data_IF_274233727267
#
_entry.id   IF_274233727267
#
_cell.length_a   1.000
_cell.length_b   1.000
_cell.length_c   1.000
_cell.angle_alpha   90.00
_cell.angle_beta   90.00
_cell.angle_gamma   90.00
#
_symmetry.space_group_name_H-M   'P 1'
#
loop_
_entity.id
_entity.type
_entity.pdbx_description
1 polymer ?
#
# COMPACT_ATOMS: atom_id res chain seq x y z
N UNK A 1 31.80 21.19 10.20
CA UNK A 1 31.02 21.77 9.39
C UNK A 1 29.76 22.14 10.21
N UNK A 2 29.41 23.37 9.51
CA UNK A 2 28.61 24.02 9.94
C UNK A 2 27.33 23.72 9.77
N UNK A 3 26.09 23.59 10.52
CA UNK A 3 25.05 23.00 9.89
C UNK A 3 24.23 24.32 9.77
N UNK A 4 23.58 24.38 8.13
CA UNK A 4 22.44 25.56 8.05
C UNK A 4 20.80 25.30 8.14
N UNK A 5 20.58 24.97 8.79
CA UNK A 5 18.95 24.17 9.08
C UNK A 5 18.34 25.65 8.55
N UNK A 6 18.44 26.71 9.24
CA UNK A 6 17.67 27.78 9.30
C UNK A 6 17.70 28.22 7.65
N UNK A 7 18.59 27.87 6.91
CA UNK A 7 18.51 28.16 5.02
C UNK A 7 17.13 27.29 4.83
N UNK A 8 16.22 26.15 4.54
CA UNK A 8 15.54 25.70 4.43
C UNK A 8 14.34 25.95 4.73
N UNK A 9 14.20 27.20 5.96
CA UNK A 9 12.51 27.20 6.16
C UNK A 9 12.13 28.28 5.02
N UNK A 10 12.95 28.73 3.86
CA UNK A 10 12.55 29.26 2.73
C UNK A 10 11.83 28.13 1.50
N UNK A 11 12.30 27.33 1.93
CA UNK A 11 11.39 26.13 1.03
C UNK A 11 10.42 25.26 1.82
N UNK A 12 9.84 25.71 3.21
CA UNK A 12 8.56 24.95 3.52
C UNK A 12 7.36 24.79 3.02
N UNK A 13 7.20 25.58 1.64
CA UNK A 13 6.10 25.34 1.31
C UNK A 13 6.49 24.13 0.13
N UNK A 14 8.05 23.95 -0.43
CA UNK A 14 7.51 22.94 -0.63
C UNK A 14 7.89 21.13 -0.14
N UNK A 15 8.09 21.42 0.97
CA UNK A 15 8.08 20.30 1.90
C UNK A 15 6.51 19.76 2.04
N UNK A 16 5.89 21.01 2.16
CA UNK A 16 4.62 21.06 2.94
C UNK A 16 3.72 19.86 1.30
N UNK A 17 3.83 20.65 0.22
CA UNK A 17 3.31 20.17 -1.10
C UNK A 17 3.99 18.60 -1.54
N UNK A 18 4.97 18.37 -1.24
CA UNK A 18 5.80 17.37 -1.50
C UNK A 18 4.98 16.08 -0.46
N UNK A 19 4.93 16.38 0.85
CA UNK A 19 4.12 15.47 1.71
C UNK A 19 2.96 15.80 1.57
N UNK A 20 1.94 16.41 1.30
CA UNK A 20 0.57 16.45 0.84
C UNK A 20 0.78 15.07 -0.32
N UNK A 21 1.92 15.66 -1.74
CA UNK A 21 1.79 14.29 -2.43
C UNK A 21 1.98 13.15 -2.00
N UNK A 22 2.86 12.69 -1.04
CA UNK A 22 3.27 11.78 -0.60
C UNK A 22 1.78 10.79 -0.22
N UNK A 23 1.09 11.58 1.21
CA UNK A 23 -0.12 10.98 1.31
C UNK A 23 -1.15 10.62 0.87
N UNK A 24 -1.34 11.89 -0.10
CA UNK A 24 -2.35 11.57 -1.76
C UNK A 24 -1.94 10.50 -2.08
N UNK A 25 -0.84 10.29 -2.76
CA UNK A 25 -0.57 8.92 -3.60
C UNK A 25 -0.04 7.64 -2.82
N UNK A 26 0.13 7.69 -1.29
CA UNK A 26 -0.36 6.43 -0.31
C UNK A 26 -1.63 6.33 0.08
N UNK A 27 -2.69 7.04 0.22
CA UNK A 27 -4.06 6.45 0.33
C UNK A 27 -4.64 6.53 -1.02
N UNK A 28 -4.89 6.95 -2.41
CA UNK A 28 -5.01 6.30 -3.64
C UNK A 28 -4.60 5.00 -3.78
N UNK A 29 -3.50 5.21 -3.66
CA UNK A 29 -2.68 3.60 -3.40
C UNK A 29 -3.71 2.43 -3.31
N UNK A 30 -3.56 2.55 -1.25
CA UNK A 30 -4.04 2.13 -0.22
C UNK A 30 -5.28 1.20 -0.97
N UNK A 31 -5.98 2.59 -0.88
CA UNK A 31 -7.90 1.96 -0.86
C UNK A 31 -8.11 1.69 -2.85
N UNK A 32 -7.21 1.70 -3.71
CA UNK A 32 -7.32 1.17 -5.16
C UNK A 32 -6.34 -0.27 -4.76
N UNK A 33 -5.36 -0.12 -4.15
CA UNK A 33 -4.70 -1.55 -4.11
C UNK A 33 -5.52 -2.89 -3.10
N UNK A 34 -5.95 -1.89 -1.70
CA UNK A 34 -7.39 -2.86 -1.10
C UNK A 34 -8.14 -3.48 -2.11
N UNK A 35 -8.63 -2.82 -3.05
CA UNK A 35 -10.00 -3.15 -3.63
C UNK A 35 -9.48 -4.32 -5.01
N UNK A 36 -8.38 -4.03 -5.20
CA UNK A 36 -8.07 -4.72 -6.22
C UNK A 36 -7.83 -6.19 -5.33
N UNK A 37 -7.16 -6.11 -4.35
CA UNK A 37 -6.51 -7.18 -3.42
C UNK A 37 -7.64 -8.13 -3.02
N UNK A 38 -8.70 -7.74 -2.27
CA UNK A 38 -10.32 -7.89 -2.37
C UNK A 38 -10.68 -8.72 -2.85
N UNK A 39 -11.07 -8.24 -4.64
CA UNK A 39 -11.91 -8.77 -5.59
C UNK A 39 -10.33 -9.66 -6.14
N UNK A 40 -9.41 -9.79 -6.11
CA UNK A 40 -8.09 -10.96 -6.92
C UNK A 40 -8.63 -12.16 -5.39
N UNK A 41 -8.57 -11.72 -4.63
CA UNK A 41 -8.69 -12.86 -3.46
C UNK A 41 -9.92 -13.74 -3.40
N UNK A 42 -10.94 -12.63 -3.51
CA UNK A 42 -12.11 -13.70 -3.44
C UNK A 42 -12.42 -14.23 -4.72
N UNK A 43 -11.95 -14.07 -5.88
CA UNK A 43 -12.20 -14.51 -7.38
C UNK A 43 -11.25 -15.24 -7.50
N UNK A 44 -9.70 -15.77 -6.17
CA UNK A 44 -8.78 -16.70 -6.75
C UNK A 44 -9.83 -18.03 -5.73
N UNK A 45 -11.02 -17.81 -5.21
CA UNK A 45 -11.02 -18.79 -3.88
C UNK A 45 -12.22 -19.08 -4.74
N UNK A 46 -13.34 -18.71 -5.63
CA UNK A 46 -14.68 -18.80 -6.29
C UNK A 46 -14.08 -19.31 -7.98
N UNK A 47 -13.11 -18.73 -8.38
CA UNK A 47 -12.81 -18.80 -9.66
C UNK A 47 -12.88 -20.36 -10.32
N UNK A 48 -12.92 -20.32 -11.57
CA UNK A 48 -12.37 -21.45 -12.14
C UNK A 48 -11.07 -21.17 -12.73
N UNK A 49 -10.18 -22.43 -12.65
CA UNK A 49 -8.76 -22.84 -13.24
C UNK A 49 -7.75 -21.53 -13.89
N UNK A 50 -8.60 -21.39 -14.79
CA UNK A 50 -8.20 -19.83 -15.70
C UNK A 50 -8.03 -18.92 -14.65
N UNK A 51 -9.21 -18.33 -13.95
CA UNK A 51 -9.30 -17.31 -13.30
C UNK A 51 -8.41 -17.54 -12.34
N UNK A 52 -7.87 -18.51 -11.90
CA UNK A 52 -6.25 -18.60 -10.23
C UNK A 52 -5.31 -18.35 -11.03
N UNK A 53 -5.58 -18.94 -12.18
CA UNK A 53 -4.07 -18.62 -12.94
C UNK A 53 -3.74 -17.74 -13.44
N UNK A 54 -4.73 -16.32 -13.81
CA UNK A 54 -4.99 -15.46 -14.32
C UNK A 54 -4.30 -14.70 -12.79
N UNK A 55 -4.46 -14.86 -12.23
CA UNK A 55 -4.57 -13.35 -10.65
C UNK A 55 -3.59 -14.49 -9.97
N UNK A 56 -2.82 -15.79 -10.30
CA UNK A 56 -1.78 -16.66 -10.00
C UNK A 56 -0.46 -15.65 -10.58
N UNK A 57 -0.37 -15.68 -11.60
CA UNK A 57 0.41 -14.55 -12.63
C UNK A 57 0.51 -13.57 -12.59
N UNK A 58 -1.10 -12.64 -12.41
CA UNK A 58 -0.44 -11.68 -11.85
C UNK A 58 0.24 -10.69 -10.48
N UNK A 59 -0.10 -11.94 -9.29
CA UNK A 59 0.60 -12.21 -8.21
C UNK A 59 1.96 -12.05 -7.96
N UNK A 60 2.23 -13.28 -8.51
CA UNK A 60 3.93 -13.74 -8.71
C UNK A 60 4.75 -12.29 -9.63
N UNK A 61 4.13 -11.54 -11.25
CA UNK A 61 4.87 -10.94 -11.57
C UNK A 61 4.97 -9.49 -10.64
N UNK A 62 4.29 -8.89 -10.18
CA UNK A 62 3.98 -8.33 -9.45
C UNK A 62 4.78 -8.58 -8.17
N UNK A 63 4.99 -9.28 -7.66
CA UNK A 63 5.82 -9.88 -5.71
C UNK A 63 7.35 -10.11 -6.22
N UNK A 64 7.54 -10.70 -7.40
CA UNK A 64 8.78 -11.10 -7.87
C UNK A 64 9.40 -9.99 -8.50
N UNK A 65 9.03 -8.88 -9.14
CA UNK A 65 9.66 -7.60 -9.72
C UNK A 65 10.04 -6.60 -9.13
N UNK A 66 11.23 -6.08 -8.84
CA UNK A 66 11.24 -4.42 -8.56
C UNK A 66 10.40 -3.78 -8.72
N UNK A 67 9.63 -3.06 -7.70
CA UNK A 67 8.04 -1.74 -8.36
C UNK A 67 8.98 -0.91 -8.79
N UNK A 68 10.10 -0.19 -8.92
CA UNK A 68 10.72 0.70 -9.47
C UNK A 68 10.61 0.25 -11.25
N UNK A 69 11.35 -1.06 -11.72
CA UNK A 69 10.90 -1.22 -12.92
C UNK A 69 9.58 -1.34 -13.53
N UNK A 70 8.39 -2.36 -11.94
CA UNK A 70 7.33 -1.79 -12.74
C UNK A 70 6.62 -0.41 -12.99
N UNK A 71 6.95 0.79 -12.13
CA UNK A 71 6.87 2.13 -12.70
C UNK A 71 7.70 2.75 -13.82
N UNK A 72 8.43 2.28 -14.24
CA UNK A 72 9.05 2.72 -15.64
C UNK A 72 8.15 2.09 -16.66
N UNK A 73 8.10 0.49 -16.34
CA UNK A 73 6.97 0.23 -17.49
C UNK A 73 6.15 0.80 -17.50
N UNK A 74 4.90 1.46 -16.21
CA UNK A 74 4.47 2.00 -16.92
C UNK A 74 4.22 3.62 -17.47
N UNK A 75 5.33 3.83 -16.80
CA UNK A 75 5.45 4.99 -17.25
C UNK A 75 5.74 5.08 -18.33
N UNK A 76 6.56 4.78 -19.10
CA UNK A 76 7.23 4.66 -20.51
C UNK A 76 6.48 3.98 -21.43
N UNK A 77 5.76 2.71 -21.09
CA UNK A 77 4.88 1.86 -22.18
C UNK A 77 3.72 2.35 -22.34
N UNK A 78 2.88 3.27 -20.94
CA UNK A 78 1.23 3.46 -21.59
C UNK A 78 1.16 4.07 -22.61
N UNK A 79 2.08 5.31 -22.60
CA UNK A 79 2.13 6.32 -23.69
C UNK A 79 1.96 6.05 -24.89
N UNK A 80 3.17 4.58 -24.97
CA UNK A 80 3.05 3.95 -26.05
C UNK A 80 2.03 3.38 -27.06
N UNK A 81 1.24 2.60 -25.80
CA UNK A 81 -0.07 2.30 -26.47
C UNK A 81 -1.53 3.28 -26.25
N UNK A 82 -1.02 4.86 -26.58
CA UNK A 82 -2.20 5.93 -26.14
C UNK A 82 -2.57 6.09 -24.83
N UNK A 83 -1.94 5.46 -23.99
CA UNK A 83 -2.29 5.93 -22.99
C UNK A 83 -1.70 7.12 -21.86
N UNK A 84 -1.73 8.27 -22.10
CA UNK A 84 -1.43 9.27 -21.14
C UNK A 84 -1.57 9.21 -19.77
N UNK A 85 -0.78 9.41 -19.40
CA UNK A 85 -1.39 9.59 -17.72
C UNK A 85 0.13 10.45 -17.24
N UNK A 86 -0.08 11.24 -16.28
CA UNK A 86 0.17 12.13 -15.75
C UNK A 86 1.34 11.58 -14.68
N UNK A 87 2.86 11.82 -14.63
CA UNK A 87 4.09 11.05 -13.75
C UNK A 87 3.45 10.57 -12.66
N UNK A 88 2.39 11.69 -11.63
CA UNK A 88 1.21 11.47 -10.70
C UNK A 88 0.47 10.22 -11.01
N UNK A 89 -0.07 10.50 -11.90
CA UNK A 89 -0.69 9.15 -12.19
C UNK A 89 -0.36 7.52 -12.82
N UNK A 90 0.84 7.51 -13.51
CA UNK A 90 1.33 6.60 -13.50
C UNK A 90 2.07 5.91 -12.81
N UNK A 91 2.41 6.85 -11.15
CA UNK A 91 2.61 5.81 -10.21
C UNK A 91 1.91 5.80 -9.48
N UNK A 92 0.58 6.15 -9.49
CA UNK A 92 -0.86 5.82 -9.01
C UNK A 92 -1.11 4.46 -9.17
N UNK A 93 -0.83 4.54 -10.26
CA UNK A 93 -1.36 3.08 -11.16
C UNK A 93 -0.68 1.78 -11.06
N UNK A 94 1.12 2.18 -10.83
CA UNK A 94 1.68 0.48 -10.73
C UNK A 94 2.04 0.74 -9.39
N UNK A 95 1.77 1.14 -8.37
CA UNK A 95 2.00 1.46 -6.87
C UNK A 95 0.25 0.75 -6.26
N UNK A 96 -0.33 1.23 -7.02
CA UNK A 96 -1.77 0.43 -6.19
C UNK A 96 -1.74 -0.86 -6.96
N UNK A 97 -1.30 -1.56 -8.53
CA UNK A 97 -1.25 -2.81 -8.89
C UNK A 97 -0.27 -3.63 -7.95
N UNK A 98 1.03 -2.74 -7.46
CA UNK A 98 1.91 -3.36 -6.50
C UNK A 98 1.12 -3.73 -5.49
N UNK A 99 1.08 -2.80 -4.89
CA UNK A 99 -0.29 -3.08 -3.51
C UNK A 99 -1.22 -4.18 -3.43
N UNK A 100 -1.59 -3.60 -4.23
CA UNK A 100 -2.63 -5.05 -4.80
C UNK A 100 -1.99 -6.61 -4.99
N UNK A 101 -1.09 -6.73 -5.19
CA UNK A 101 -0.95 -7.93 -5.38
C UNK A 101 -0.75 -8.60 -4.11
N UNK A 102 0.10 -7.63 -3.39
CA UNK A 102 0.24 -8.38 -1.83
C UNK A 102 -0.81 -8.04 -0.76
N UNK A 103 -1.52 -7.18 -1.31
CA UNK A 103 -2.97 -7.65 -0.83
C UNK A 103 -3.72 -8.60 -0.37
N UNK A 104 -3.11 -9.10 -2.10
CA UNK A 104 -4.19 -10.27 -3.02
C UNK A 104 -4.08 -11.38 -1.98
N UNK A 105 -2.37 -11.61 -1.84
CA UNK A 105 -1.91 -12.44 -1.10
C UNK A 105 -2.10 -12.45 0.60
N UNK A 106 -1.74 -11.89 0.94
CA UNK A 106 -1.89 -11.62 2.92
C UNK A 106 -3.36 -11.54 2.70
N UNK A 107 -5.04 -11.25 2.27
CA UNK A 107 -5.99 -11.53 2.00
C UNK A 107 -6.34 -13.12 1.85
N UNK A 108 -6.20 -13.61 1.19
CA UNK A 108 -6.18 -15.24 0.91
C UNK A 108 -5.64 -16.00 1.97
N UNK A 109 -4.39 -15.78 2.34
CA UNK A 109 -3.52 -16.33 3.54
C UNK A 109 -4.54 -16.02 4.67
N UNK A 110 -5.07 -15.22 4.81
CA UNK A 110 -6.16 -14.59 6.29
C UNK A 110 -7.31 -15.64 5.61
N UNK A 111 -7.87 -15.64 4.83
CA UNK A 111 -9.13 -16.46 4.51
C UNK A 111 -8.44 -18.11 4.91
N UNK A 112 -7.34 -18.44 4.30
CA UNK A 112 -6.65 -19.85 4.50
C UNK A 112 -6.46 -20.12 6.41
N UNK A 113 -6.59 -19.09 6.68
CA UNK A 113 -5.93 -19.66 8.16
C UNK A 113 -7.18 -20.04 9.33
N UNK A 114 -8.43 -19.73 8.66
CA UNK A 114 -9.46 -20.34 9.33
C UNK A 114 -10.17 -21.59 9.39
N UNK A 115 -9.50 -22.28 10.52
CA UNK A 115 -10.21 -24.28 10.32
C UNK A 115 -11.16 -24.43 9.42
N UNK A 116 -11.33 -25.29 8.78
CA UNK A 116 -12.35 -25.60 8.31
C UNK A 116 -13.43 -26.46 8.85
N UNK A 117 -12.97 -26.84 9.95
CA UNK A 117 -14.00 -27.22 11.03
C UNK A 117 -14.93 -26.38 11.61
N UNK A 118 -15.10 -24.50 11.39
CA UNK A 118 -15.99 -24.05 12.09
C UNK A 118 -16.53 -23.29 10.51
N UNK A 119 -16.27 -24.19 9.74
CA UNK A 119 -16.98 -23.67 8.25
C UNK A 119 -18.07 -24.94 8.26
N UNK A 120 -17.60 -26.07 8.28
CA UNK A 120 -18.69 -27.25 8.61
C UNK A 120 -19.28 -27.16 9.77
N UNK A 121 -18.88 -26.57 10.51
CA UNK A 121 -19.93 -26.44 12.02
C UNK A 121 -21.07 -25.84 11.31
N UNK A 122 -20.44 -24.45 10.82
CA UNK A 122 -21.76 -23.39 10.36
C UNK A 122 -23.07 -24.19 9.21
N UNK A 123 -22.02 -24.79 8.49
CA UNK A 123 -22.86 -25.57 7.69
C UNK A 123 -23.78 -26.63 8.29
N UNK A 124 -23.14 -27.60 9.30
CA UNK A 124 -24.17 -28.07 10.30
C UNK A 124 -25.10 -27.25 10.37
N UNK A 125 -25.48 -26.35 11.08
CA UNK A 125 -26.38 -25.71 11.74
C UNK A 125 -27.32 -24.97 10.64
N UNK A 126 -27.01 -25.40 9.19
CA UNK A 126 -27.68 -24.87 8.78
C UNK A 126 -27.80 -23.62 8.08
N UNK A 127 -26.51 -23.02 8.05
CA UNK A 127 -26.32 -21.63 7.66
C UNK A 127 -26.33 -21.79 5.85
N UNK A 128 -26.38 -20.63 5.15
CA UNK A 128 -26.18 -20.52 3.40
C UNK A 128 -24.12 -20.41 3.55
N UNK A 129 -23.73 -20.73 1.89
CA UNK A 129 -22.53 -20.01 2.63
C UNK A 129 -22.07 -19.07 2.57
N UNK A 130 -23.08 -17.65 2.01
CA UNK A 130 -23.27 -16.75 2.57
C UNK A 130 -22.81 -16.14 3.60
N UNK A 131 -23.45 -16.85 4.48
CA UNK A 131 -23.62 -16.60 6.24
C UNK A 131 -22.90 -17.04 6.71
N UNK A 132 -21.86 -18.18 6.57
CA UNK A 132 -20.85 -18.78 6.96
C UNK A 132 -19.57 -17.73 6.29
N UNK A 133 -19.23 -16.96 5.23
CA UNK A 133 -18.77 -16.43 4.90
C UNK A 133 -18.66 -14.91 5.71
N UNK A 134 -20.07 -14.50 5.58
CA UNK A 134 -19.94 -12.99 6.62
C UNK A 134 -20.06 -13.21 7.93
N UNK A 135 -20.53 -14.33 8.74
CA UNK A 135 -20.50 -14.28 10.14
C UNK A 135 -19.09 -15.00 10.89
N UNK A 136 -18.56 -15.90 9.98
CA UNK A 136 -17.20 -17.12 10.61
C UNK A 136 -16.36 -16.60 10.01
N UNK A 137 -15.93 -16.03 9.05
CA UNK A 137 -14.76 -16.21 8.53
C UNK A 137 -14.34 -14.71 8.13
N UNK A 138 -15.00 -14.14 7.69
CA UNK A 138 -14.50 -12.64 7.39
C UNK A 138 -14.06 -11.95 8.66
N UNK A 139 -14.77 -12.43 9.82
CA UNK A 139 -14.41 -11.53 10.86
C UNK A 139 -12.94 -11.74 11.39
N UNK A 140 -12.47 -13.28 11.90
CA UNK A 140 -11.45 -13.79 11.93
C UNK A 140 -10.27 -13.52 11.56
N UNK A 141 -10.62 -13.93 10.04
CA UNK A 141 -9.86 -13.44 8.85
C UNK A 141 -9.36 -12.12 8.46
N UNK A 142 -9.60 -11.00 8.91
CA UNK A 142 -9.44 -9.55 8.66
C UNK A 142 -8.65 -9.37 9.44
N UNK A 143 -8.94 -10.00 11.42
CA UNK A 143 -8.20 -9.54 12.43
C UNK A 143 -6.73 -10.38 12.15
N UNK A 144 -6.73 -11.33 11.86
CA UNK A 144 -5.47 -12.19 11.09
C UNK A 144 -4.58 -11.73 10.08
N UNK A 145 -4.83 -11.24 8.98
CA UNK A 145 -4.34 -10.13 8.53
C UNK A 145 -3.97 -8.31 8.40
N UNK A 146 -4.99 -8.26 9.64
CA UNK A 146 -4.71 -6.93 9.84
C UNK A 146 -3.19 -6.45 10.07
N UNK A 147 -2.49 -6.86 10.89
CA UNK A 147 -0.86 -6.53 11.45
C UNK A 147 -0.41 -6.73 10.07
N UNK A 148 -0.21 -7.29 9.08
CA UNK A 148 0.38 -7.77 7.61
C UNK A 148 -0.04 -6.63 7.19
N UNK A 149 -1.47 -6.26 6.75
CA UNK A 149 -1.96 -5.44 5.79
C UNK A 149 -1.11 -4.28 6.38
N UNK A 150 -1.48 -3.91 7.57
CA UNK A 150 -0.83 -2.60 8.14
C UNK A 150 0.83 -2.47 7.99
N UNK A 151 1.55 -3.53 8.12
CA UNK A 151 3.23 -3.44 7.90
C UNK A 151 2.88 -3.23 6.34
N UNK A 152 2.38 -3.34 5.76
CA UNK A 152 2.51 -3.59 3.42
C UNK A 152 2.25 -2.08 3.85
N UNK A 153 1.45 -1.64 4.54
CA UNK A 153 0.89 0.13 3.86
C UNK A 153 2.29 0.86 3.99
N UNK A 154 2.98 0.56 5.23
CA UNK A 154 3.83 1.64 5.53
C UNK A 154 5.42 1.10 4.46
N UNK A 155 4.98 0.10 4.36
CA UNK A 155 6.39 -0.43 3.19
C UNK A 155 5.65 0.64 1.82
N UNK A 156 4.68 0.19 1.37
CA UNK A 156 3.83 1.66 0.59
C UNK A 156 4.17 2.65 0.70
N UNK A 157 3.71 3.41 1.82
CA UNK A 157 4.23 4.86 1.97
C UNK A 157 5.51 4.79 1.95
N UNK A 158 6.74 4.88 2.28
CA UNK A 158 7.87 4.60 2.16
C UNK A 158 8.45 4.18 0.44
N UNK A 159 7.52 3.55 -0.17
CA UNK A 159 7.95 2.99 -1.52
C UNK A 159 7.26 4.26 -2.47
N UNK A 160 6.57 4.95 -1.80
CA UNK A 160 5.81 6.28 -2.55
C UNK A 160 7.36 7.05 -2.70
N UNK A 161 8.37 7.10 -2.67
CA UNK A 161 9.71 7.89 -2.55
C UNK A 161 10.37 7.27 -4.22
N UNK A 162 9.85 6.27 -4.65
CA UNK A 162 10.03 5.78 -5.69
C UNK A 162 9.68 6.68 -7.11
N UNK A 163 8.21 7.40 -7.14
CA UNK A 163 7.76 8.19 -7.43
C UNK A 163 8.78 9.38 -8.59
N UNK A 164 9.33 10.02 -7.49
CA UNK A 164 10.34 10.75 -7.49
C UNK A 164 11.02 10.44 -8.90
N UNK A 165 11.89 9.05 -9.34
CA UNK A 165 12.02 8.88 -10.43
C UNK A 165 11.54 9.60 -12.12
N UNK A 166 9.83 9.43 -11.86
CA UNK A 166 9.61 9.62 -13.10
C UNK A 166 9.14 11.22 -12.82
N UNK A 167 9.71 12.11 -12.12
CA UNK A 167 8.83 13.42 -11.96
C UNK A 167 7.49 13.28 -11.23
N UNK A 168 7.20 12.49 -10.12
CA UNK A 168 5.86 12.69 -9.27
C UNK A 168 6.07 13.49 -8.65
N UNK A 169 5.17 14.95 -8.11
CA UNK A 169 4.95 15.35 -7.27
C UNK A 169 4.68 14.63 -5.92
N UNK A 170 6.15 14.32 -5.11
CA UNK A 170 6.10 14.02 -3.75
C UNK A 170 7.23 13.91 -2.86
N UNK A 171 6.89 13.91 -1.27
CA UNK A 171 8.29 14.26 -0.73
C UNK A 171 9.34 14.23 -1.13
N UNK A 172 10.12 13.15 -1.93
CA UNK A 172 11.51 13.05 -2.19
C UNK A 172 11.83 13.71 -3.55
N UNK A 173 10.73 14.36 -4.14
CA UNK A 173 10.89 14.84 -5.34
C UNK A 173 11.03 16.59 -4.93
N UNK A 174 10.42 16.66 -3.93
CA UNK A 174 10.40 18.01 -3.26
C UNK A 174 12.05 18.17 -2.56
N UNK A 175 11.98 17.05 -1.94
CA UNK A 175 13.57 17.15 -1.28
C UNK A 175 14.71 17.48 -2.58
N UNK A 176 14.56 16.47 -3.81
CA UNK A 176 15.94 16.63 -4.12
C UNK A 176 15.53 18.44 -5.25
N UNK A 177 14.81 18.65 -5.28
CA UNK A 177 14.70 19.66 -5.87
C UNK A 177 14.82 21.35 -5.12
N UNK A 178 14.44 21.06 -3.60
CA UNK A 178 15.43 21.65 -2.91
C UNK A 178 16.97 21.27 -2.40
N UNK A 179 17.61 20.48 -2.55
CA UNK A 179 19.13 19.76 -2.61
C UNK A 179 19.52 20.56 -3.81
N UNK A 180 19.25 20.51 -4.72
CA UNK A 180 19.65 21.06 -5.79
C UNK A 180 19.83 22.91 -6.12
N UNK A 181 18.72 23.34 -5.34
CA UNK A 181 18.86 25.18 -5.20
C UNK A 181 19.21 25.53 -3.97
N UNK A 182 19.91 24.55 -3.00
CA UNK A 182 20.74 24.91 -1.45
C UNK A 182 21.84 24.64 -1.10
N UNK A 183 22.02 23.57 -2.08
CA UNK A 183 23.61 22.80 -2.14
C UNK A 183 23.69 21.95 -0.69
N UNK A 184 22.55 22.09 -0.02
CA UNK A 184 22.48 21.74 1.22
C UNK A 184 22.12 20.29 1.59
N UNK A 185 22.91 19.50 0.95
CA UNK A 185 22.21 17.79 0.37
C UNK A 185 22.41 16.73 2.44
N UNK A 186 23.29 17.47 2.96
CA UNK A 186 23.15 16.80 4.34
C UNK A 186 21.73 17.27 5.22
N UNK A 187 21.33 18.23 5.33
CA UNK A 187 20.30 19.45 6.09
C UNK A 187 19.32 18.78 5.46
N UNK A 188 19.02 19.34 3.97
CA UNK A 188 17.83 18.15 3.01
C UNK A 188 16.97 16.85 3.45
N UNK A 189 18.53 16.26 3.35
CA UNK A 189 18.01 14.36 3.85
C UNK A 189 17.95 14.35 4.93
N UNK A 190 18.38 14.81 6.27
CA UNK A 190 18.48 15.02 6.96
C UNK A 190 16.79 15.26 7.55
N UNK A 191 16.22 16.21 7.53
CA UNK A 191 15.03 16.84 7.41
C UNK A 191 14.34 15.88 6.46
N UNK A 192 14.04 15.25 5.55
CA UNK A 192 13.29 14.55 4.54
C UNK A 192 13.49 13.14 5.73
N UNK A 193 14.53 12.73 6.07
CA UNK A 193 14.23 11.56 6.69
C UNK A 193 13.32 11.43 7.97
N UNK A 194 13.66 12.78 8.54
CA UNK A 194 12.71 13.46 9.86
C UNK A 194 11.13 13.05 10.01
N UNK A 195 11.18 13.77 8.54
CA UNK A 195 9.55 13.80 8.09
C UNK A 195 8.93 12.30 7.64
N UNK A 196 9.87 11.37 6.96
CA UNK A 196 9.79 9.95 6.84
C UNK A 196 9.17 9.40 8.48
N UNK A 197 10.30 9.53 8.78
CA UNK A 197 10.20 9.01 10.36
C UNK A 197 9.06 9.33 11.12
N UNK A 198 8.48 10.85 11.32
CA UNK A 198 7.38 11.20 11.48
C UNK A 198 5.77 10.60 10.94
N UNK A 199 5.98 10.48 9.71
CA UNK A 199 4.60 9.41 8.90
C UNK A 199 4.54 8.34 8.80
N UNK A 200 5.70 7.41 9.63
CA UNK A 200 5.91 6.50 9.22
C UNK A 200 5.15 6.39 11.43
N UNK A 201 5.51 7.02 12.19
CA UNK A 201 5.26 6.86 13.62
C UNK A 201 3.48 7.50 13.39
N UNK A 202 3.01 8.61 12.86
CA UNK A 202 1.34 8.97 12.57
C UNK A 202 0.66 7.15 12.05
N UNK A 203 1.68 6.76 10.67
CA UNK A 203 0.51 5.79 10.09
C UNK A 203 0.56 4.64 11.17
N UNK A 204 1.68 4.43 11.81
CA UNK A 204 1.38 3.07 12.69
C UNK A 204 0.63 2.99 14.05
N UNK A 205 0.65 4.40 14.48
CA UNK A 205 -0.70 5.01 15.26
C UNK A 205 -2.08 5.27 14.92
N UNK A 206 -2.51 5.54 13.37
CA UNK A 206 -3.73 5.43 13.44
C UNK A 206 -3.97 3.97 12.55
N UNK A 207 -3.06 3.25 12.35
CA UNK A 207 -3.28 1.77 12.04
C UNK A 207 -3.49 1.08 13.45
N UNK A 208 -3.19 0.99 14.45
CA UNK A 208 -2.99 0.68 15.81
C UNK A 208 -4.41 1.14 15.97
N UNK A 209 -4.90 2.63 16.15
CA UNK A 209 -6.26 2.90 17.00
C UNK A 209 -7.57 2.58 16.18
N UNK A 210 -7.34 2.69 14.38
CA UNK A 210 -8.03 1.66 13.86
C UNK A 210 -8.20 -0.38 14.29
N UNK A 211 -7.33 -0.54 14.20
CA UNK A 211 -7.34 -1.76 14.77
C UNK A 211 -8.12 -1.80 16.32
N UNK A 212 -7.47 -1.02 16.88
CA UNK A 212 -8.12 -1.38 18.44
C UNK A 212 -9.66 -0.92 18.26
N UNK A 213 -10.13 -0.28 17.62
CA UNK A 213 -11.65 0.41 17.23
C UNK A 213 -12.74 -0.63 16.49
N UNK A 214 -11.67 -0.97 15.60
CA UNK A 214 -12.16 -2.28 14.35
C UNK A 214 -12.73 -3.83 15.21
N UNK A 215 -11.76 -4.30 16.19
CA UNK A 215 -11.73 -5.33 16.31
C UNK A 215 -11.52 -5.36 18.23
N UNK A 216 -12.70 -4.65 18.66
CA UNK A 216 -13.30 -4.98 19.80
C UNK A 216 -13.46 -6.46 20.54
N UNK A 217 -13.06 -7.24 19.96
CA UNK A 217 -13.20 -8.91 20.90
C UNK A 217 -12.24 -9.43 21.51
N UNK A 218 -12.60 -9.62 22.81
CA UNK A 218 -11.53 -9.73 24.50
C UNK A 218 -10.54 -10.99 23.12
N UNK A 219 -9.18 -10.73 23.55
CA UNK A 219 -8.14 -11.85 23.51
C UNK A 219 -8.00 -12.28 24.54
N UNK A 220 -8.84 -13.48 24.60
CA UNK A 220 -8.62 -14.46 25.85
C UNK A 220 -6.82 -15.19 25.15
N UNK A 221 -6.13 -14.15 25.93
CA UNK A 221 -4.71 -15.77 26.12
C UNK A 221 -4.93 -16.76 26.47
#
# INVERSE_FOLDING_TARGET
MQLRFAQLERFREQFIVGLAGTVELTVICVVAGLLIGLFCAFAYKRGNPRTRKAIYVYVEAFRNTPSLIQLFVFFFLLPDLGILLSPFGAASVALSLYFGAYATEIIRSGMDSIPAAQSEAGACLGLSTYQIYRHIIIGPALRNVYPSLSAQVIILLLGTSLASQVSANELFHAATFVESRSYLSFEVYAVLCAIYFCLVLASKLLMYLFGRLAFRWPTHR
#
